data_IF_809376709603
#
_entry.id   IF_809376709603
#
_cell.length_a   1.000
_cell.length_b   1.000
_cell.length_c   1.000
_cell.angle_alpha   90.00
_cell.angle_beta   90.00
_cell.angle_gamma   90.00
#
_symmetry.space_group_name_H-M   'P 1'
#
loop_
_entity.id
_entity.type
_entity.pdbx_description
1 polymer ?
#
# COMPACT_ATOMS: atom_id res chain seq x y z
N UNK A 1 -23.49 23.68 -29.63
CA UNK A 1 -23.74 23.72 -28.37
C UNK A 1 -25.14 22.56 -27.89
N UNK A 2 -24.42 21.43 -27.26
CA UNK A 2 -26.33 20.54 -26.64
C UNK A 2 -25.18 19.76 -25.24
N UNK A 3 -25.72 21.08 -24.23
CA UNK A 3 -25.57 20.48 -22.72
C UNK A 3 -25.54 18.73 -22.53
N UNK A 4 -24.34 18.75 -21.94
CA UNK A 4 -23.80 17.58 -20.95
C UNK A 4 -23.82 18.48 -19.53
N UNK A 5 -25.22 17.97 -18.27
CA UNK A 5 -24.62 17.33 -17.14
C UNK A 5 -25.38 16.72 -16.03
N UNK A 6 -26.23 15.74 -17.04
CA UNK A 6 -27.53 14.12 -16.15
C UNK A 6 -26.90 13.12 -16.50
N UNK A 7 -25.79 12.96 -17.32
CA UNK A 7 -24.75 11.83 -17.42
C UNK A 7 -24.03 10.65 -16.61
N UNK A 8 -23.68 11.81 -15.52
CA UNK A 8 -22.24 11.78 -14.18
C UNK A 8 -22.60 11.75 -13.65
N UNK A 9 -23.48 12.38 -12.66
CA UNK A 9 -23.90 12.32 -11.36
C UNK A 9 -24.72 10.54 -10.42
N UNK A 10 -25.50 9.91 -11.49
CA UNK A 10 -26.10 8.55 -11.60
C UNK A 10 -24.49 7.56 -11.64
N UNK A 11 -23.90 7.79 -12.06
CA UNK A 11 -22.64 6.86 -12.21
C UNK A 11 -22.11 6.86 -11.24
N UNK A 12 -21.33 8.18 -10.76
CA UNK A 12 -20.74 8.73 -9.19
C UNK A 12 -21.08 7.80 -8.35
N UNK A 13 -22.58 7.99 -8.22
CA UNK A 13 -23.04 7.75 -7.31
C UNK A 13 -22.86 5.58 -7.12
N UNK A 14 -23.51 5.13 -7.94
CA UNK A 14 -23.47 4.07 -8.28
C UNK A 14 -21.91 3.63 -8.37
N UNK A 15 -21.00 4.18 -8.13
CA UNK A 15 -19.72 3.29 -8.12
C UNK A 15 -19.48 3.86 -6.65
N UNK A 16 -19.82 4.62 -6.46
CA UNK A 16 -19.60 4.98 -4.57
C UNK A 16 -20.53 4.23 -3.88
N UNK A 17 -21.60 3.48 -4.07
CA UNK A 17 -22.34 2.86 -3.70
C UNK A 17 -21.55 1.47 -3.66
N UNK A 18 -21.21 0.43 -4.68
CA UNK A 18 -20.65 -0.24 -5.05
C UNK A 18 -18.99 -0.21 -3.82
N UNK A 19 -18.62 0.66 -4.10
CA UNK A 19 -16.85 0.89 -2.78
C UNK A 19 -17.06 1.00 -1.81
N UNK A 20 -17.98 1.70 -1.49
CA UNK A 20 -18.76 1.49 0.11
C UNK A 20 -19.45 0.81 0.74
N UNK A 21 -20.14 -0.26 -0.04
CA UNK A 21 -20.71 -1.43 0.12
C UNK A 21 -19.25 -2.80 0.02
N UNK A 22 -18.52 -2.89 -0.87
CA UNK A 22 -17.30 -3.71 -0.67
C UNK A 22 -16.67 -3.46 0.23
N UNK A 23 -15.51 -2.40 0.74
CA UNK A 23 -14.71 -2.09 1.72
C UNK A 23 -15.49 -2.39 2.91
N UNK A 24 -16.95 -1.99 3.49
CA UNK A 24 -17.90 -2.57 4.33
C UNK A 24 -17.90 -4.42 4.16
N UNK A 25 -17.78 -5.08 3.51
CA UNK A 25 -18.15 -6.23 3.39
C UNK A 25 -16.77 -6.90 3.84
N UNK A 26 -15.78 -5.72 3.25
CA UNK A 26 -14.39 -6.47 3.12
C UNK A 26 -14.41 -6.40 4.89
N UNK A 27 -14.08 -5.45 5.29
CA UNK A 27 -14.07 -5.36 7.06
C UNK A 27 -15.02 -6.02 8.23
N UNK A 28 -15.64 -6.75 7.25
CA UNK A 28 -17.01 -7.44 8.08
C UNK A 28 -16.75 -9.30 8.14
N UNK A 29 -16.16 -9.74 7.13
CA UNK A 29 -15.96 -11.16 7.02
C UNK A 29 -14.87 -11.67 6.02
N UNK A 30 -14.11 -10.74 5.37
CA UNK A 30 -13.18 -10.56 4.83
C UNK A 30 -13.33 -10.78 2.91
N UNK A 31 -12.41 -11.13 1.83
CA UNK A 31 -13.07 -11.03 0.52
C UNK A 31 -13.34 -12.50 0.18
N UNK A 32 -13.08 -13.26 0.69
CA UNK A 32 -13.47 -14.43 0.18
C UNK A 32 -14.59 -14.66 0.64
N UNK A 33 -15.42 -14.15 1.57
CA UNK A 33 -16.89 -14.30 2.36
C UNK A 33 -18.01 -13.36 0.89
N UNK A 34 -17.19 -12.48 0.25
CA UNK A 34 -18.12 -11.90 -0.58
C UNK A 34 -18.29 -12.42 -2.12
N UNK A 35 -19.18 -12.12 -2.65
CA UNK A 35 -19.98 -12.67 -3.99
C UNK A 35 -20.77 -11.42 -4.35
N UNK A 36 -20.48 -11.37 -5.80
CA UNK A 36 -20.98 -10.34 -6.73
C UNK A 36 -22.65 -10.35 -6.01
N UNK A 37 -23.45 -11.42 -6.29
CA UNK A 37 -24.62 -11.22 -5.52
C UNK A 37 -25.18 -10.41 -4.32
N UNK A 38 -24.03 -10.98 -3.34
CA UNK A 38 -24.32 -10.39 -2.00
C UNK A 38 -23.83 -8.67 -2.04
N UNK A 39 -23.16 -8.60 -2.96
CA UNK A 39 -22.61 -7.08 -3.01
C UNK A 39 -23.88 -5.96 -3.70
N UNK A 40 -24.34 -6.94 -4.57
CA UNK A 40 -24.97 -6.48 -5.31
C UNK A 40 -26.57 -5.85 -4.70
N UNK A 41 -26.67 -6.67 -3.99
CA UNK A 41 -27.85 -6.63 -2.84
C UNK A 41 -27.79 -5.57 -1.95
N UNK A 42 -26.79 -5.60 -1.09
CA UNK A 42 -26.66 -5.08 -0.25
C UNK A 42 -26.16 -3.06 -0.87
N UNK A 43 -25.87 -3.37 -1.63
CA UNK A 43 -25.37 -2.26 -2.84
C UNK A 43 -26.38 -1.26 -3.23
N UNK A 44 -27.72 -2.27 -3.33
CA UNK A 44 -28.96 -1.86 -4.27
C UNK A 44 -28.95 -1.66 -5.56
N UNK A 45 -28.14 -2.72 -6.33
CA UNK A 45 -27.78 -2.44 -7.63
C UNK A 45 -28.34 -3.99 -8.28
N UNK A 46 -28.30 -3.76 -9.92
CA UNK A 46 -28.61 -5.29 -10.37
C UNK A 46 -27.32 -5.87 -11.10
N UNK A 47 -26.89 -6.60 -10.77
CA UNK A 47 -25.95 -7.58 -10.97
C UNK A 47 -25.29 -7.13 -12.47
N UNK A 48 -26.07 -6.67 -13.48
CA UNK A 48 -26.27 -6.43 -14.99
C UNK A 48 -25.24 -4.98 -14.95
N UNK A 49 -25.36 -4.01 -13.43
CA UNK A 49 -25.25 -2.98 -13.44
C UNK A 49 -23.58 -2.82 -13.04
N UNK A 50 -23.24 -4.14 -12.24
CA UNK A 50 -22.06 -4.61 -11.59
C UNK A 50 -21.01 -4.52 -12.66
N UNK A 51 -21.66 -5.34 -13.70
CA UNK A 51 -20.98 -5.96 -14.72
C UNK A 51 -20.50 -4.96 -15.96
N UNK A 52 -21.40 -4.05 -15.40
CA UNK A 52 -21.21 -2.65 -16.76
C UNK A 52 -19.82 -2.12 -16.28
N UNK A 53 -19.21 -2.23 -14.94
CA UNK A 53 -17.76 -1.53 -14.65
C UNK A 53 -17.00 -2.29 -13.95
N UNK A 54 -17.25 -3.90 -13.76
CA UNK A 54 -16.24 -5.06 -13.63
C UNK A 54 -16.15 -5.95 -13.81
N UNK A 55 -15.90 -6.83 -14.51
CA UNK A 55 -15.77 -8.03 -14.97
C UNK A 55 -16.10 -8.96 -13.81
N UNK A 56 -14.78 -8.93 -12.32
CA UNK A 56 -15.00 -9.50 -11.69
C UNK A 56 -14.92 -8.93 -10.41
N UNK A 57 -14.81 -9.59 -9.25
CA UNK A 57 -14.22 -8.65 -7.98
C UNK A 57 -12.90 -8.51 -7.83
N UNK A 58 -12.55 -9.46 -8.14
CA UNK A 58 -10.89 -9.27 -8.20
C UNK A 58 -10.09 -7.33 -9.54
N UNK A 59 -11.36 -7.14 -10.14
CA UNK A 59 -11.03 -5.77 -10.72
C UNK A 59 -11.41 -4.85 -9.82
N UNK A 60 -12.48 -4.76 -9.16
CA UNK A 60 -13.12 -3.77 -7.73
C UNK A 60 -12.05 -3.61 -7.22
N UNK A 61 -11.30 -5.23 -6.37
CA UNK A 61 -10.26 -5.00 -5.26
C UNK A 61 -9.30 -4.73 -6.27
N UNK A 62 -8.96 -4.68 -7.30
CA UNK A 62 -7.53 -4.06 -7.54
C UNK A 62 -7.54 -2.53 -8.36
N UNK A 63 -9.12 -1.95 -8.24
CA UNK A 63 -9.05 -0.59 -7.91
C UNK A 63 -9.05 -0.06 -6.56
N UNK A 64 -9.49 -0.60 -5.81
CA UNK A 64 -9.51 0.07 -4.55
C UNK A 64 -7.49 -0.29 -4.17
N UNK A 65 -7.24 -1.23 -4.50
CA UNK A 65 -5.21 -1.41 -3.87
C UNK A 65 -4.72 -0.25 -5.17
N UNK A 66 -5.53 0.19 -5.95
CA UNK A 66 -4.55 0.69 -6.90
C UNK A 66 -4.82 2.59 -6.84
N UNK A 67 -5.63 2.43 -5.90
CA UNK A 67 -5.85 4.01 -5.12
C UNK A 67 -5.15 4.43 -4.13
N UNK A 68 -4.73 3.06 -3.07
CA UNK A 68 -3.81 3.15 -2.41
C UNK A 68 -2.67 3.39 -2.69
N UNK A 69 -1.79 2.50 -3.78
CA UNK A 69 -0.74 2.45 -4.57
C UNK A 69 -0.31 3.82 -5.04
N UNK A 70 -1.40 4.35 -5.67
CA UNK A 70 -1.24 5.35 -6.61
C UNK A 70 -1.06 6.27 -5.51
N UNK A 71 -1.35 6.77 -4.27
CA UNK A 71 -1.63 7.96 -3.45
C UNK A 71 -0.34 7.91 -2.57
N UNK A 72 0.04 6.17 -2.40
CA UNK A 72 1.61 6.48 -2.20
C UNK A 72 2.65 6.92 -2.88
N UNK A 73 2.43 6.37 -3.51
CA UNK A 73 3.46 6.71 -5.12
C UNK A 73 3.84 8.43 -5.19
N UNK A 74 2.38 8.79 -5.41
CA UNK A 74 2.10 10.28 -5.52
C UNK A 74 3.50 11.23 -4.28
N UNK A 75 2.65 10.66 -3.24
CA UNK A 75 3.20 11.20 -1.75
C UNK A 75 4.79 11.33 -1.79
N UNK A 76 5.60 9.92 -2.59
CA UNK A 76 6.11 9.47 -1.96
C UNK A 76 7.67 9.90 -3.50
N UNK A 77 6.84 10.52 -4.19
CA UNK A 77 7.65 10.68 -5.55
C UNK A 77 8.74 11.77 -5.68
N UNK A 78 8.91 12.40 -4.53
CA UNK A 78 9.99 13.09 -4.53
C UNK A 78 11.09 12.49 -3.85
N UNK A 79 11.01 11.66 -3.24
CA UNK A 79 11.88 10.62 -2.47
C UNK A 79 12.87 9.62 -3.47
N UNK A 80 14.04 9.32 -3.25
CA UNK A 80 15.04 8.61 -4.06
C UNK A 80 15.05 6.92 -2.97
N UNK A 81 14.99 6.20 -4.33
CA UNK A 81 14.95 5.16 -3.94
C UNK A 81 15.50 4.15 -2.32
N UNK A 82 16.81 5.04 -2.72
CA UNK A 82 17.74 4.46 -1.12
C UNK A 82 17.51 5.58 0.12
N UNK A 83 16.17 6.29 -0.08
CA UNK A 83 15.58 7.08 1.35
C UNK A 83 15.15 6.79 1.91
N UNK A 84 15.34 5.63 2.66
CA UNK A 84 15.01 4.57 3.68
C UNK A 84 14.67 4.96 5.06
N UNK A 85 15.31 6.06 5.70
CA UNK A 85 14.68 6.56 6.57
C UNK A 85 13.50 7.31 6.31
N UNK A 86 13.20 8.11 5.47
CA UNK A 86 12.17 9.18 5.11
C UNK A 86 11.00 8.23 4.52
N UNK A 87 11.27 7.14 3.35
CA UNK A 87 10.20 6.49 2.97
C UNK A 87 9.69 5.35 5.12
N UNK A 88 10.60 4.89 5.42
CA UNK A 88 9.81 4.64 6.65
C UNK A 88 9.21 5.04 7.33
N UNK A 89 9.46 6.80 7.72
CA UNK A 89 8.35 7.49 8.49
C UNK A 89 7.56 7.76 7.50
N UNK A 90 7.15 8.04 6.03
CA UNK A 90 5.88 8.32 5.33
C UNK A 90 5.08 6.69 5.52
N UNK A 91 5.46 5.86 5.64
CA UNK A 91 5.30 4.84 5.25
C UNK A 91 3.52 5.00 6.81
N UNK A 92 4.24 5.08 7.71
CA UNK A 92 3.70 5.52 9.46
C UNK A 92 2.50 6.37 8.74
N UNK A 93 3.00 7.79 8.60
CA UNK A 93 1.80 9.09 8.64
C UNK A 93 1.18 8.23 7.12
N UNK A 94 1.41 8.20 6.09
CA UNK A 94 0.22 7.54 5.20
C UNK A 94 -0.36 6.72 5.57
N UNK A 95 0.14 5.12 6.25
CA UNK A 95 -0.71 4.81 6.99
C UNK A 95 -2.13 4.75 8.13
N UNK A 96 -1.03 6.11 9.04
CA UNK A 96 -2.04 6.75 9.64
C UNK A 96 -3.36 7.49 9.34
N UNK A 97 -3.19 8.34 8.13
CA UNK A 97 -4.20 9.07 7.40
C UNK A 97 -5.38 8.45 6.38
N UNK A 98 -5.12 6.93 6.19
CA UNK A 98 -5.84 6.16 5.89
C UNK A 98 -6.89 5.27 6.54
N UNK A 99 -7.80 4.86 5.67
CA UNK A 99 -8.88 4.39 6.76
C UNK A 99 -9.00 2.92 7.18
N UNK A 100 -9.57 2.61 7.95
CA UNK A 100 -9.31 1.29 8.45
C UNK A 100 -9.29 -0.06 7.67
N UNK A 101 -9.75 0.38 6.33
CA UNK A 101 -9.39 -1.21 5.33
C UNK A 101 -8.18 -1.40 4.73
N UNK A 102 -7.39 -0.15 5.07
CA UNK A 102 -6.30 -0.23 4.76
C UNK A 102 -5.18 -0.78 5.75
N UNK A 103 -5.15 -0.81 7.17
CA UNK A 103 -4.97 -1.38 8.41
C UNK A 103 -4.99 -2.75 8.05
N UNK A 104 -6.52 -3.38 8.24
CA UNK A 104 -6.47 -4.83 7.12
C UNK A 104 -5.88 -5.55 6.37
N UNK A 105 -5.93 -4.87 4.94
CA UNK A 105 -5.54 -5.17 3.96
C UNK A 105 -4.00 -5.42 4.24
N UNK A 106 -3.17 -4.52 5.08
CA UNK A 106 -1.44 -4.44 5.40
C UNK A 106 -1.08 -5.05 6.40
N UNK A 107 -2.41 -5.55 7.14
CA UNK A 107 -1.89 -6.04 8.71
C UNK A 107 -2.37 -7.89 8.48
N UNK A 108 -3.41 -7.67 8.09
CA UNK A 108 -4.03 -9.05 8.47
C UNK A 108 -3.01 -9.91 7.73
N UNK A 109 -2.88 -11.36 7.92
CA UNK A 109 -2.48 -12.49 7.27
C UNK A 109 -3.06 -13.27 6.65
N UNK A 110 -4.43 -12.97 6.62
CA UNK A 110 -5.09 -13.36 5.20
C UNK A 110 -5.33 -12.78 4.18
N UNK A 111 -4.64 -11.34 3.99
CA UNK A 111 -4.74 -11.21 2.52
C UNK A 111 -3.31 -10.65 2.75
N UNK A 112 -2.42 -11.95 2.08
CA UNK A 112 -1.15 -11.97 2.06
C UNK A 112 -0.72 -11.64 0.59
N UNK A 113 -1.53 -12.59 -0.09
CA UNK A 113 -1.43 -12.11 -1.71
C UNK A 113 -1.72 -10.70 -2.37
N UNK A 114 -2.87 -10.04 -1.78
CA UNK A 114 -3.43 -8.77 -1.89
C UNK A 114 -2.53 -7.92 -1.30
N UNK A 115 -1.97 -7.76 0.20
CA UNK A 115 -0.76 -7.09 0.79
C UNK A 115 0.42 -7.08 -0.50
N UNK A 116 0.84 -8.18 -0.85
CA UNK A 116 2.16 -8.41 -1.73
C UNK A 116 1.82 -7.50 -2.57
N UNK A 117 0.49 -7.82 -3.54
CA UNK A 117 0.49 -7.04 -5.00
C UNK A 117 0.22 -5.86 -4.73
N UNK A 118 -0.42 -4.61 -3.55
CA UNK A 118 -0.32 -3.40 -3.03
C UNK A 118 1.29 -3.04 -2.77
N UNK A 119 2.01 -3.75 -2.34
CA UNK A 119 3.73 -3.50 -2.18
C UNK A 119 4.55 -3.84 -3.62
N UNK A 120 4.11 -4.57 -4.62
CA UNK A 120 4.59 -4.36 -5.71
C UNK A 120 4.36 -3.33 -6.68
N UNK A 121 2.66 -2.75 -6.55
CA UNK A 121 2.23 -1.69 -7.00
C UNK A 121 2.94 -0.45 -6.45
N UNK A 122 2.91 -0.44 -4.98
CA UNK A 122 3.64 0.53 -4.18
C UNK A 122 4.73 1.38 -4.59
N UNK A 123 5.68 0.03 -4.70
CA UNK A 123 7.45 0.41 -4.77
C UNK A 123 7.57 0.68 -6.34
N UNK A 124 6.87 0.23 -7.18
CA UNK A 124 6.90 0.45 -8.55
C UNK A 124 8.33 0.48 -9.12
N UNK A 125 8.76 1.15 -9.92
CA UNK A 125 10.48 1.05 -10.31
C UNK A 125 11.34 1.29 -8.83
N UNK A 126 11.00 1.43 -7.89
CA UNK A 126 12.48 1.82 -6.51
C UNK A 126 13.26 0.58 -6.95
N UNK A 127 12.30 -0.63 -7.15
CA UNK A 127 13.41 -1.84 -6.82
C UNK A 127 14.24 -1.99 -7.77
N UNK A 128 13.88 -2.01 -8.99
CA UNK A 128 14.56 -1.63 -10.29
C UNK A 128 15.52 -0.88 -10.51
N UNK A 129 15.47 0.68 -10.19
CA UNK A 129 16.51 1.55 -9.92
C UNK A 129 17.63 1.67 -9.16
N UNK A 130 18.40 0.46 -9.68
CA UNK A 130 19.65 0.31 -8.96
C UNK A 130 20.96 2.14 -8.29
N UNK A 131 20.43 2.04 -7.55
CA UNK A 131 21.48 3.59 -7.00
C UNK A 131 22.86 3.39 -7.52
N UNK A 132 23.90 4.53 -7.57
CA UNK A 132 25.32 4.64 -8.18
C UNK A 132 25.77 3.79 -6.30
N UNK A 133 26.21 2.75 -6.91
CA UNK A 133 27.59 2.61 -5.98
C UNK A 133 26.86 1.31 -5.06
N UNK A 134 25.76 0.47 -5.71
CA UNK A 134 25.30 -0.81 -5.60
C UNK A 134 25.00 -1.84 -6.89
N UNK A 135 25.50 -3.04 -6.77
CA UNK A 135 25.36 -3.98 -7.38
C UNK A 135 23.40 -4.13 -7.53
N UNK A 136 23.11 -5.24 -8.65
CA UNK A 136 21.72 -4.97 -8.69
C UNK A 136 21.79 -6.37 -7.60
N UNK A 137 21.93 -7.59 -7.08
CA UNK A 137 21.76 -8.19 -6.48
C UNK A 137 22.14 -7.75 -5.23
N UNK A 138 23.32 -6.48 -4.43
CA UNK A 138 23.22 -6.18 -3.33
C UNK A 138 21.77 -5.17 -3.03
N UNK A 139 21.22 -4.47 -4.07
CA UNK A 139 20.19 -3.43 -4.05
C UNK A 139 18.83 -4.08 -4.05
N UNK A 140 19.06 -5.54 -4.97
CA UNK A 140 17.73 -6.66 -4.50
C UNK A 140 17.54 -7.13 -3.02
N UNK A 141 18.87 -7.17 -2.68
CA UNK A 141 18.91 -8.03 -1.05
C UNK A 141 18.31 -6.96 -0.23
N UNK A 142 19.20 -5.38 -0.25
CA UNK A 142 19.23 -4.12 0.78
C UNK A 142 17.56 -4.22 0.79
N UNK A 143 16.60 -3.60 -0.70
CA UNK A 143 15.61 -3.21 -0.67
C UNK A 143 14.38 -4.10 -0.19
N UNK A 144 14.77 -5.21 -0.48
CA UNK A 144 14.07 -6.40 0.18
C UNK A 144 14.27 -6.67 2.11
N UNK A 145 15.00 -6.21 2.27
CA UNK A 145 15.25 -6.09 3.94
C UNK A 145 14.22 -4.63 4.60
N UNK A 146 14.21 -3.42 3.76
CA UNK A 146 13.93 -2.51 4.14
C UNK A 146 12.52 -2.34 4.00
N UNK A 147 12.23 -3.12 3.09
CA UNK A 147 10.27 -2.34 2.33
C UNK A 147 9.89 -3.57 3.13
N UNK A 148 10.94 -4.81 4.13
CA UNK A 148 10.04 -5.58 4.77
C UNK A 148 10.01 -5.06 6.24
N UNK A 149 11.16 -4.35 6.92
CA UNK A 149 11.59 -4.23 8.08
C UNK A 149 10.65 -2.58 8.41
N UNK A 150 10.20 -2.01 7.62
CA UNK A 150 9.52 -0.44 8.02
C UNK A 150 8.28 -1.20 8.19
N UNK A 151 7.36 -2.06 6.99
CA UNK A 151 6.25 -2.72 7.43
C UNK A 151 6.02 -3.50 8.33
N UNK A 152 6.81 -4.47 8.86
CA UNK A 152 6.99 -5.44 10.11
C UNK A 152 6.28 -4.42 11.46
N UNK A 153 7.03 -3.67 11.18
CA UNK A 153 7.17 -2.35 12.61
C UNK A 153 5.91 -1.97 12.79
N UNK A 154 5.21 -1.36 11.22
CA UNK A 154 3.73 -0.49 10.63
C UNK A 154 2.39 -1.68 11.81
N UNK A 155 2.97 -2.74 10.90
CA UNK A 155 1.66 -3.56 11.62
C UNK A 155 1.98 -4.06 12.78
N UNK A 156 3.02 -4.60 13.54
CA UNK A 156 3.23 -4.14 14.92
C UNK A 156 2.13 -3.09 15.63
N UNK A 157 2.50 -1.75 15.59
CA UNK A 157 2.48 -0.28 16.01
C UNK A 157 0.29 -0.61 15.85
N UNK A 158 0.28 -0.99 14.52
CA UNK A 158 -1.15 -1.49 14.24
C UNK A 158 -2.13 -2.72 15.01
N UNK A 159 -1.18 -3.86 15.50
CA UNK A 159 -1.38 -4.72 16.31
C UNK A 159 -1.99 -4.17 17.59
N UNK A 160 -0.44 -3.36 18.36
CA UNK A 160 -0.40 -3.18 19.21
C UNK A 160 -1.77 -1.64 19.78
N UNK A 161 -2.90 -1.71 18.71
CA UNK A 161 -3.68 -0.23 18.92
C UNK A 161 -2.97 1.10 18.71
N UNK A 162 -2.05 0.91 18.20
CA UNK A 162 -1.39 1.98 17.56
C UNK A 162 -1.02 3.00 19.24
N UNK A 163 -0.45 2.22 20.58
CA UNK A 163 -0.69 2.43 21.48
C UNK A 163 0.98 3.38 21.52
N UNK A 164 2.00 3.82 20.59
CA UNK A 164 2.92 4.27 20.41
C UNK A 164 2.69 5.76 19.52
N UNK A 165 2.69 7.32 20.40
CA UNK A 165 2.60 7.77 19.79
C UNK A 165 2.88 8.35 18.09
N UNK A 166 2.37 8.23 17.46
CA UNK A 166 2.88 8.24 15.77
C UNK A 166 3.74 8.79 15.72
N UNK A 167 4.81 9.52 15.88
CA UNK A 167 5.95 10.71 15.17
C UNK A 167 6.94 9.59 16.14
N UNK A 168 7.12 9.35 17.26
CA UNK A 168 7.98 8.38 17.89
C UNK A 168 7.43 6.87 17.47
N UNK A 169 6.85 6.35 16.84
CA UNK A 169 6.82 5.38 15.93
C UNK A 169 7.66 5.13 15.04
N UNK A 170 6.80 6.46 14.38
CA UNK A 170 8.12 6.36 13.06
C UNK A 170 9.47 7.27 13.02
N UNK A 171 9.59 7.86 13.60
CA UNK A 171 10.66 8.28 14.17
C UNK A 171 11.96 6.57 14.54
N UNK A 172 11.08 5.95 15.89
CA UNK A 172 11.92 4.68 15.86
C UNK A 172 11.83 3.18 14.67
N UNK A 173 11.22 3.73 13.85
CA UNK A 173 10.75 2.46 13.02
C UNK A 173 12.17 2.70 11.63
N UNK A 174 12.00 4.07 11.55
CA UNK A 174 13.18 5.04 10.64
C UNK A 174 14.77 4.61 11.23
N UNK A 175 15.09 4.91 12.48
CA UNK A 175 16.22 4.45 13.08
C UNK A 175 16.62 3.34 12.97
N UNK A 176 15.77 2.39 13.54
CA UNK A 176 16.19 0.93 12.95
C UNK A 176 16.49 0.42 11.76
N UNK A 177 15.55 1.01 10.70
CA UNK A 177 16.48 0.85 9.44
C UNK A 177 17.12 1.23 8.64
N UNK A 178 17.55 2.41 9.27
CA UNK A 178 18.73 3.39 8.58
C UNK A 178 20.43 2.73 9.49
N UNK A 179 20.02 2.42 10.93
CA UNK A 179 21.10 1.80 11.87
C UNK A 179 21.35 0.41 11.45
N UNK A 180 20.37 -0.27 10.86
CA UNK A 180 20.42 -1.42 10.57
C UNK A 180 21.29 -1.88 9.20
N UNK A 181 21.16 -0.65 7.97
CA UNK A 181 22.32 -0.57 7.12
C UNK A 181 23.35 0.27 6.85
N UNK A 182 23.56 0.98 8.06
CA UNK A 182 24.94 1.43 8.75
C UNK A 182 26.23 0.53 8.99
N UNK A 183 25.59 -0.34 9.66
CA UNK A 183 26.48 -1.87 9.74
C UNK A 183 27.13 -2.45 8.38
N UNK A 184 26.37 -2.07 7.11
CA UNK A 184 26.46 -3.03 5.93
C UNK A 184 27.66 -1.53 5.02
N UNK A 185 27.17 -0.15 5.16
CA UNK A 185 27.77 0.80 4.39
C UNK A 185 29.14 1.33 5.31
N UNK A 186 29.47 1.01 6.27
CA UNK A 186 30.83 0.92 6.98
C UNK A 186 31.76 0.16 6.45
N UNK A 187 31.64 -0.84 6.31
CA UNK A 187 32.25 -1.90 5.68
C UNK A 187 32.77 -1.73 4.39
N UNK A 188 32.20 -0.74 3.31
CA UNK A 188 32.41 -0.63 2.26
C UNK A 188 32.72 0.01 1.48
N UNK A 189 32.50 1.33 2.76
CA UNK A 189 33.26 2.32 2.26
C UNK A 189 34.92 2.40 2.90
N UNK A 190 35.19 1.03 3.20
CA UNK A 190 36.63 0.95 3.75
C UNK A 190 37.25 -0.32 2.19
N UNK A 191 36.39 -0.54 1.42
CA UNK A 191 36.36 -1.60 0.47
C UNK A 191 36.81 -0.81 -0.69
N UNK A 192 36.72 0.59 -0.96
CA UNK A 192 36.92 1.27 -2.66
C UNK A 192 38.11 1.85 -2.27
N UNK A 193 38.73 1.42 -1.09
CA UNK A 193 40.38 2.19 -0.69
C UNK A 193 41.53 0.98 -1.28
N UNK A 194 41.19 -0.31 -1.53
CA UNK A 194 42.00 -1.88 -1.49
C UNK A 194 41.82 -1.65 -3.44
N UNK A 195 42.87 -1.55 -3.87
CA UNK A 195 43.25 -1.64 -5.06
C UNK A 195 42.62 -1.48 -6.34
#
# INVERSE_FOLDING_TARGET
MRTTPAKDLRVTKTLEAIDRTFRAMMLQGGYGSITVKALCERARINKKTFYRYYETLDDLLAEVMSAYASAWRERTAHLGASDFAQITRELFYFGAEQDELYDVITCDPAWDGIRRQLQDDASGEHAENVPAGFTPELWHLLYAYVSQAGLAMYRAWVADGKAIPLPRAAETAARLVCQGTDALTSEWSGASGRK
#
